data_IF_273702943572
#
_entry.id   IF_273702943572
#
_cell.length_a   1.000
_cell.length_b   1.000
_cell.length_c   1.000
_cell.angle_alpha   90.00
_cell.angle_beta   90.00
_cell.angle_gamma   90.00
#
_symmetry.space_group_name_H-M   'P 1'
#
loop_
_entity.id
_entity.type
_entity.pdbx_description
1 polymer ?
#
# COMPACT_ATOMS: atom_id res chain seq x y z
N UNK A 1 12.91 -11.85 -52.21
CA UNK A 1 13.42 -11.58 -50.42
C UNK A 1 13.09 -10.81 -50.40
N UNK A 2 12.02 -11.33 -48.96
CA UNK A 2 11.06 -10.59 -48.05
C UNK A 2 11.58 -10.33 -46.45
N UNK A 3 11.84 -8.95 -46.63
CA UNK A 3 12.11 -8.16 -45.14
C UNK A 3 11.24 -8.26 -43.99
N UNK A 4 11.94 -9.21 -43.37
CA UNK A 4 11.72 -9.45 -41.56
C UNK A 4 11.31 -8.22 -40.77
N UNK A 5 10.06 -7.66 -40.81
CA UNK A 5 10.11 -6.66 -39.59
C UNK A 5 9.61 -7.01 -38.31
N UNK A 6 11.15 -6.80 -37.57
CA UNK A 6 10.81 -7.06 -36.42
C UNK A 6 10.09 -6.37 -35.51
N UNK A 7 8.71 -6.67 -34.80
CA UNK A 7 7.96 -6.22 -34.31
C UNK A 7 8.80 -6.58 -32.93
N UNK A 8 8.85 -4.84 -32.04
CA UNK A 8 8.72 -4.57 -31.17
C UNK A 8 7.72 -5.03 -30.64
N UNK A 9 8.51 -5.68 -29.44
CA UNK A 9 7.07 -6.22 -28.36
C UNK A 9 7.03 -5.38 -26.96
N UNK A 10 6.57 -4.43 -27.51
CA UNK A 10 6.01 -3.39 -26.44
C UNK A 10 4.42 -3.18 -27.04
N UNK A 11 3.94 -3.52 -26.28
CA UNK A 11 1.88 -3.61 -25.92
C UNK A 11 1.78 -2.28 -26.63
N UNK A 12 0.60 -2.14 -27.25
CA UNK A 12 -0.33 -1.09 -27.88
C UNK A 12 -0.01 0.20 -26.59
N UNK A 13 -0.72 -0.64 -25.30
CA UNK A 13 -0.59 -0.14 -24.24
C UNK A 13 0.64 1.08 -23.97
N UNK A 14 1.40 0.27 -23.71
CA UNK A 14 3.22 0.92 -23.72
C UNK A 14 3.47 1.81 -24.59
N UNK A 15 2.82 2.00 -25.61
CA UNK A 15 3.32 2.60 -26.87
C UNK A 15 2.18 4.01 -26.63
N UNK A 16 1.47 3.77 -26.14
CA UNK A 16 0.44 5.20 -25.76
C UNK A 16 0.56 5.99 -24.31
N UNK A 17 1.33 5.38 -23.41
CA UNK A 17 1.71 5.51 -22.66
C UNK A 17 3.20 6.20 -22.52
N UNK A 18 3.97 5.69 -23.18
CA UNK A 18 5.32 6.40 -23.65
C UNK A 18 5.47 7.72 -24.72
N UNK A 19 4.04 7.55 -25.58
CA UNK A 19 3.62 9.07 -26.61
C UNK A 19 2.63 10.04 -24.95
N UNK A 20 2.26 9.71 -24.33
CA UNK A 20 2.04 10.30 -23.44
C UNK A 20 2.95 11.11 -22.18
N UNK A 21 4.07 10.50 -21.89
CA UNK A 21 5.48 10.59 -21.13
C UNK A 21 6.21 11.83 -22.20
N UNK A 22 6.63 11.72 -23.52
CA UNK A 22 7.31 12.41 -24.08
C UNK A 22 6.37 13.93 -24.68
N UNK A 23 5.20 13.88 -24.91
CA UNK A 23 4.28 15.03 -25.29
C UNK A 23 4.16 16.15 -23.84
N UNK A 24 4.62 15.56 -22.26
CA UNK A 24 4.88 15.87 -21.46
C UNK A 24 6.77 16.69 -21.29
N UNK A 25 6.49 17.28 -22.05
CA UNK A 25 8.22 18.02 -22.01
C UNK A 25 7.72 18.89 -20.93
N UNK A 26 8.74 18.88 -20.32
CA UNK A 26 8.79 20.32 -18.96
C UNK A 26 8.23 21.64 -19.56
N UNK A 27 7.06 22.36 -19.22
CA UNK A 27 7.10 23.48 -19.41
C UNK A 27 8.04 24.02 -18.64
N UNK A 28 9.34 24.44 -19.60
CA UNK A 28 10.16 25.77 -18.90
C UNK A 28 9.51 26.83 -18.72
N UNK A 29 8.13 27.02 -17.72
CA UNK A 29 7.82 28.20 -17.33
C UNK A 29 8.70 29.74 -17.33
N UNK A 30 8.92 29.73 -18.92
CA UNK A 30 9.24 31.07 -19.26
C UNK A 30 8.54 32.32 -19.46
N UNK A 31 8.47 32.86 -17.76
CA UNK A 31 7.98 34.08 -18.26
C UNK A 31 6.71 34.74 -18.61
N UNK A 32 5.61 34.28 -17.34
CA UNK A 32 4.69 35.00 -16.79
C UNK A 32 5.01 35.85 -15.95
N UNK A 33 5.83 37.59 -16.18
CA UNK A 33 5.91 38.45 -15.28
C UNK A 33 4.56 39.15 -15.10
N UNK A 34 3.79 38.51 -13.57
CA UNK A 34 3.43 38.98 -12.45
C UNK A 34 4.09 40.29 -11.94
N UNK A 35 4.14 40.99 -12.57
CA UNK A 35 4.15 42.27 -11.78
C UNK A 35 3.31 42.20 -10.72
N UNK A 36 3.29 42.09 -9.72
CA UNK A 36 2.71 42.42 -8.47
C UNK A 36 3.82 41.93 -7.06
N UNK A 37 4.11 43.12 -6.11
CA UNK A 37 4.94 42.72 -5.07
C UNK A 37 5.80 42.15 -4.71
N UNK A 38 7.01 43.42 -4.54
CA UNK A 38 7.71 43.71 -3.81
C UNK A 38 7.65 42.75 -2.07
N UNK A 39 7.84 42.14 -1.82
CA UNK A 39 7.36 41.19 -0.43
C UNK A 39 8.55 40.08 -0.07
N UNK A 40 9.24 40.91 0.63
CA UNK A 40 10.28 39.78 1.48
C UNK A 40 10.13 38.50 1.97
N UNK A 41 11.48 37.94 1.49
CA UNK A 41 11.47 36.27 1.99
C UNK A 41 10.60 35.92 3.62
N UNK A 42 9.19 36.15 3.27
CA UNK A 42 8.26 35.40 4.30
C UNK A 42 8.35 34.26 3.98
N UNK A 43 9.55 32.73 4.39
CA UNK A 43 9.48 31.54 4.65
C UNK A 43 7.71 31.17 4.34
N UNK A 44 7.34 30.71 3.40
CA UNK A 44 6.11 30.44 3.18
C UNK A 44 6.32 28.73 3.91
N UNK A 45 5.19 28.30 4.77
CA UNK A 45 6.00 27.51 5.58
C UNK A 45 5.80 25.96 4.35
N UNK A 46 4.37 25.86 3.15
CA UNK A 46 4.56 25.38 2.33
C UNK A 46 5.25 25.11 1.17
N UNK A 47 6.18 25.69 0.97
CA UNK A 47 7.50 25.92 -0.09
C UNK A 47 8.79 25.39 0.63
N UNK A 48 8.73 25.49 2.14
CA UNK A 48 9.67 24.33 2.48
C UNK A 48 9.20 23.22 2.62
N UNK A 49 7.98 22.79 3.33
CA UNK A 49 7.30 21.38 3.19
C UNK A 49 7.28 20.50 1.39
N UNK A 50 7.64 21.23 0.84
CA UNK A 50 7.35 21.00 -0.52
C UNK A 50 8.83 20.72 -0.58
N UNK A 51 9.61 21.68 -1.05
CA UNK A 51 11.08 21.03 -1.19
C UNK A 51 11.68 20.30 0.33
N UNK A 52 11.40 19.73 1.21
CA UNK A 52 11.88 18.71 2.06
C UNK A 52 10.96 17.69 1.62
N UNK A 53 9.92 17.49 0.68
CA UNK A 53 9.36 15.97 0.15
C UNK A 53 9.76 15.85 -0.76
N UNK A 54 10.98 16.52 -1.73
CA UNK A 54 11.60 16.63 -2.69
C UNK A 54 12.65 16.09 -2.46
N UNK A 55 13.50 16.32 -1.63
CA UNK A 55 14.64 15.70 -1.11
C UNK A 55 14.41 14.36 -0.42
N UNK A 56 13.27 14.34 0.72
CA UNK A 56 12.84 13.29 0.71
C UNK A 56 12.52 11.92 -0.45
N UNK A 57 11.96 12.18 -1.15
CA UNK A 57 11.65 11.58 -2.85
C UNK A 57 13.20 11.16 -3.24
N UNK A 58 14.21 12.31 -3.16
CA UNK A 58 15.28 11.98 -3.82
C UNK A 58 16.38 10.75 -3.35
N UNK A 59 16.42 10.82 -1.51
CA UNK A 59 16.21 9.85 -1.09
C UNK A 59 16.22 8.47 -0.72
N UNK A 60 14.85 8.67 -1.18
CA UNK A 60 14.01 7.15 -1.41
C UNK A 60 12.96 7.25 0.20
N UNK A 61 13.10 8.07 0.82
CA UNK A 61 12.85 8.43 2.33
C UNK A 61 11.34 8.01 2.36
N UNK A 62 10.56 6.78 1.95
CA UNK A 62 8.79 6.71 1.87
C UNK A 62 8.18 7.18 3.23
N UNK A 63 8.63 6.77 4.30
CA UNK A 63 7.84 7.13 5.31
C UNK A 63 7.71 8.56 5.29
N UNK A 64 8.75 9.43 5.35
CA UNK A 64 8.87 10.60 5.73
C UNK A 64 8.50 11.59 4.65
N UNK A 65 8.08 10.87 3.51
CA UNK A 65 7.47 11.94 2.15
C UNK A 65 6.23 11.61 2.42
N UNK A 66 5.67 10.36 3.23
CA UNK A 66 4.49 10.60 3.12
C UNK A 66 3.41 11.31 4.55
N UNK A 67 4.92 11.52 5.77
CA UNK A 67 4.37 12.64 6.73
C UNK A 67 4.85 13.71 5.96
N UNK A 68 5.09 14.34 5.24
CA UNK A 68 5.40 15.54 4.69
C UNK A 68 4.33 15.99 3.99
N UNK A 69 3.81 14.96 2.76
CA UNK A 69 2.39 14.62 2.11
C UNK A 69 0.70 15.15 2.96
N UNK A 70 1.26 14.53 4.12
CA UNK A 70 -0.13 14.77 5.07
C UNK A 70 0.39 16.50 5.88
N UNK A 71 1.61 16.41 5.59
CA UNK A 71 1.22 17.99 6.38
C UNK A 71 1.49 19.21 5.43
N UNK A 72 1.91 19.08 4.62
CA UNK A 72 1.48 20.26 3.17
C UNK A 72 -0.34 19.56 3.04
N UNK A 73 -1.00 19.15 3.03
CA UNK A 73 -2.01 18.46 2.84
C UNK A 73 -3.01 19.63 4.08
N UNK A 74 -2.56 19.06 5.51
CA UNK A 74 -3.64 19.34 6.28
C UNK A 74 -3.14 20.88 6.10
N UNK A 75 -2.18 21.90 6.01
CA UNK A 75 -1.23 23.35 5.81
C UNK A 75 -2.38 24.28 4.95
N UNK A 76 -2.41 22.81 3.61
CA UNK A 76 -3.52 23.70 2.21
C UNK A 76 -5.01 23.50 3.00
N UNK A 77 -5.60 23.08 3.81
CA UNK A 77 -6.62 23.20 4.18
C UNK A 77 -7.26 24.03 5.01
N UNK A 78 -5.94 24.27 5.74
CA UNK A 78 -5.80 25.57 6.71
C UNK A 78 -5.68 26.65 6.04
N UNK A 79 -5.30 26.88 5.13
CA UNK A 79 -4.67 27.85 4.41
C UNK A 79 -6.01 28.51 3.99
N UNK A 80 -7.55 27.61 3.24
CA UNK A 80 -8.31 27.45 2.46
C UNK A 80 -9.11 27.49 3.20
N UNK A 81 -9.58 27.68 5.22
CA UNK A 81 -9.75 28.02 5.82
C UNK A 81 -10.83 27.13 6.20
N UNK A 82 -11.08 25.72 5.79
CA UNK A 82 -11.24 24.69 6.20
C UNK A 82 -10.76 23.79 6.92
N UNK A 83 -11.15 24.09 8.54
CA UNK A 83 -10.69 23.19 9.85
C UNK A 83 -11.89 22.24 9.46
N UNK A 84 -11.63 20.86 9.71
CA UNK A 84 -12.30 19.84 10.08
C UNK A 84 -11.85 19.97 11.36
N UNK A 85 -13.39 19.93 12.34
CA UNK A 85 -13.21 19.62 13.46
C UNK A 85 -12.92 18.35 13.79
N UNK A 86 -11.68 17.76 13.77
CA UNK A 86 -11.12 16.84 14.00
C UNK A 86 -11.53 15.87 15.67
N UNK A 87 -12.81 15.15 15.71
CA UNK A 87 -12.99 15.35 17.21
C UNK A 87 -12.21 14.63 17.73
N UNK A 88 -11.72 14.79 18.86
CA UNK A 88 -10.18 13.97 19.49
C UNK A 88 -10.27 12.78 20.09
N UNK A 89 -11.31 12.04 19.81
CA UNK A 89 -11.44 10.65 19.59
C UNK A 89 -10.84 9.98 18.43
N UNK A 90 -11.46 10.97 17.49
CA UNK A 90 -10.94 10.18 15.83
C UNK A 90 -9.23 9.81 15.86
N UNK A 91 -8.34 11.38 16.27
CA UNK A 91 -7.32 11.59 16.47
C UNK A 91 -6.41 10.35 17.49
N UNK A 92 -7.27 10.02 18.32
CA UNK A 92 -6.85 8.96 19.39
C UNK A 92 -6.76 7.60 18.65
N UNK A 93 -7.55 7.43 17.84
CA UNK A 93 -8.00 6.18 17.02
C UNK A 93 -6.95 5.93 16.05
N UNK A 94 -6.30 7.23 15.47
CA UNK A 94 -5.68 7.12 13.79
C UNK A 94 -4.11 6.46 14.31
N UNK A 95 -4.03 6.90 15.66
CA UNK A 95 -2.73 6.11 16.31
C UNK A 95 -2.71 4.66 16.62
N UNK A 96 -4.07 4.09 16.49
CA UNK A 96 -3.63 2.65 16.77
C UNK A 96 -4.06 1.80 15.45
N UNK A 97 -4.17 1.99 14.33
CA UNK A 97 -4.09 1.85 13.18
C UNK A 97 -2.82 1.53 12.05
N UNK A 98 -1.51 2.60 12.57
CA UNK A 98 -1.00 2.48 11.98
C UNK A 98 -0.09 1.01 11.87
N UNK A 99 0.40 0.24 11.30
CA UNK A 99 1.22 -0.69 11.67
C UNK A 99 2.47 -0.75 12.55
N UNK A 100 2.84 -0.46 13.71
CA UNK A 100 4.16 -0.52 14.57
C UNK A 100 4.96 -1.50 13.99
N UNK A 101 6.05 -0.95 13.20
CA UNK A 101 6.95 -1.52 13.20
C UNK A 101 7.88 -1.24 14.25
N UNK A 102 7.82 -2.01 15.52
CA UNK A 102 8.66 -2.34 16.35
C UNK A 102 9.47 -1.49 16.76
N UNK A 103 9.20 -0.83 18.09
CA UNK A 103 10.95 -0.44 18.65
C UNK A 103 10.33 -0.39 20.01
N UNK A 104 10.88 -1.12 21.45
CA UNK A 104 10.39 -1.61 22.61
C UNK A 104 10.32 -1.40 23.69
N UNK A 105 10.22 -0.73 24.43
CA UNK A 105 9.85 -0.41 26.05
C UNK A 105 8.22 -0.58 26.32
N UNK A 106 7.64 -1.29 27.53
CA UNK A 106 7.91 -1.37 29.32
C UNK A 106 7.07 -2.33 29.33
N UNK A 107 7.23 -3.57 29.63
CA UNK A 107 7.38 -4.17 31.44
C UNK A 107 5.72 -3.96 32.29
N UNK A 108 4.85 -5.17 31.52
CA UNK A 108 4.08 -5.68 32.81
C UNK A 108 2.84 -5.36 33.11
N UNK A 109 2.29 -6.20 32.79
CA UNK A 109 0.92 -6.61 33.29
C UNK A 109 0.78 -7.93 33.00
N UNK A 110 -0.01 -8.83 34.18
CA UNK A 110 0.53 -10.12 33.91
C UNK A 110 -0.77 -11.08 33.50
N UNK A 111 -0.76 -11.61 32.39
CA UNK A 111 -1.26 -12.80 31.98
C UNK A 111 -0.44 -14.04 31.89
N UNK A 112 -1.17 -15.24 32.23
CA UNK A 112 0.12 -15.95 31.96
C UNK A 112 0.35 -16.16 30.29
N UNK A 113 2.05 -16.13 30.26
CA UNK A 113 2.37 -16.22 28.89
C UNK A 113 2.26 -18.35 28.55
N UNK A 114 1.43 -18.53 28.39
CA UNK A 114 0.98 -20.12 27.18
C UNK A 114 1.86 -20.21 26.41
N UNK A 115 3.08 -20.62 26.82
CA UNK A 115 3.93 -21.19 25.75
C UNK A 115 3.44 -22.15 24.59
N UNK A 116 3.64 -21.39 23.40
CA UNK A 116 3.94 -22.52 22.34
C UNK A 116 4.16 -21.85 21.36
N UNK A 117 4.94 -22.52 20.51
CA UNK A 117 5.23 -22.37 19.10
C UNK A 117 4.13 -22.98 18.12
N UNK A 118 3.05 -23.03 18.68
CA UNK A 118 1.55 -23.50 17.87
C UNK A 118 0.96 -21.86 17.40
N UNK A 119 1.65 -20.33 17.96
CA UNK A 119 0.76 -19.29 17.89
C UNK A 119 0.54 -18.61 16.65
N UNK A 120 2.09 -19.05 16.09
CA UNK A 120 2.38 -18.48 14.73
C UNK A 120 1.72 -19.46 13.38
N UNK A 121 1.84 -20.69 13.85
CA UNK A 121 1.18 -21.77 13.00
C UNK A 121 -0.33 -21.62 12.61
N UNK A 122 -1.48 -21.64 13.92
CA UNK A 122 -2.45 -20.82 14.23
C UNK A 122 -2.81 -20.14 13.36
N UNK A 123 -2.13 -18.83 13.37
CA UNK A 123 -2.09 -17.73 12.69
C UNK A 123 -2.07 -17.78 11.30
N UNK A 124 -1.28 -18.80 10.54
CA UNK A 124 -1.12 -18.66 9.09
C UNK A 124 -2.45 -19.46 8.97
N UNK A 125 -2.88 -20.57 9.59
CA UNK A 125 -3.69 -21.77 9.25
C UNK A 125 -5.16 -20.66 9.58
N UNK A 126 -5.14 -19.89 10.42
CA UNK A 126 -7.05 -18.53 10.08
C UNK A 126 -6.67 -17.64 8.77
N UNK A 127 -5.24 -17.23 8.58
CA UNK A 127 -5.16 -16.56 7.18
C UNK A 127 -5.64 -17.15 5.83
N UNK A 128 -4.90 -18.55 6.09
CA UNK A 128 -5.03 -19.13 4.71
C UNK A 128 -6.92 -19.91 4.59
N UNK A 129 -7.30 -20.03 5.85
CA UNK A 129 -8.63 -20.41 5.70
C UNK A 129 -9.48 -18.84 4.99
N UNK A 130 -9.04 -17.96 5.50
CA UNK A 130 -9.69 -16.50 5.07
C UNK A 130 -9.76 -16.40 3.41
N UNK A 131 -8.16 -16.44 3.23
CA UNK A 131 -8.14 -16.70 2.05
C UNK A 131 -9.13 -17.51 0.68
N UNK A 132 -9.16 -19.05 1.16
CA UNK A 132 -10.01 -19.75 0.62
C UNK A 132 -11.00 -19.42 0.57
N UNK A 133 -11.61 -19.06 1.84
CA UNK A 133 -13.53 -18.47 1.71
C UNK A 133 -13.27 -17.40 1.03
N UNK A 134 -12.63 -16.02 0.64
CA UNK A 134 -12.44 -15.23 -0.39
C UNK A 134 -12.70 -15.54 -1.99
N UNK A 135 -11.68 -16.68 -2.48
CA UNK A 135 -11.86 -17.38 -3.33
C UNK A 135 -12.86 -18.33 -3.47
N UNK A 136 -13.33 -18.56 -2.52
CA UNK A 136 -15.18 -19.01 -2.49
C UNK A 136 -15.91 -18.85 -3.29
N UNK A 137 -16.00 -17.27 -2.36
CA UNK A 137 -16.83 -16.14 -2.84
C UNK A 137 -16.94 -15.82 -4.19
N UNK A 138 -15.54 -15.52 -4.59
CA UNK A 138 -14.94 -15.07 -6.01
C UNK A 138 -15.82 -16.48 -6.77
N UNK A 139 -15.71 -17.71 -6.56
CA UNK A 139 -16.20 -18.69 -7.42
C UNK A 139 -17.63 -18.50 -7.79
N UNK A 140 -18.50 -18.38 -6.31
CA UNK A 140 -19.81 -18.45 -6.66
C UNK A 140 -20.00 -17.40 -7.22
N UNK A 141 -19.73 -16.05 -7.74
CA UNK A 141 -19.74 -14.94 -8.26
C UNK A 141 -19.85 -15.25 -9.42
N UNK A 142 -18.48 -16.21 -9.96
CA UNK A 142 -18.24 -16.36 -11.60
C UNK A 142 -19.52 -17.66 -11.84
N UNK A 143 -19.72 -18.18 -10.98
CA UNK A 143 -21.29 -19.32 -11.31
C UNK A 143 -22.39 -18.66 -11.61
N UNK A 144 -22.57 -17.11 -10.37
CA UNK A 144 -23.63 -16.59 -10.94
C UNK A 144 -23.66 -15.46 -12.28
N UNK A 145 -22.70 -16.38 -13.22
CA UNK A 145 -22.34 -15.41 -14.16
C UNK A 145 -21.58 -14.11 -14.58
N UNK A 146 -21.04 -13.32 -13.18
CA UNK A 146 -20.13 -11.99 -13.47
C UNK A 146 -18.85 -12.37 -13.83
N UNK A 147 -18.63 -11.66 -14.79
CA UNK A 147 -17.11 -11.54 -14.86
C UNK A 147 -15.89 -10.86 -14.05
N UNK A 148 -15.08 -11.63 -13.49
CA UNK A 148 -14.15 -11.49 -12.61
C UNK A 148 -13.38 -11.03 -13.82
N UNK A 149 -12.63 -10.06 -13.02
CA UNK A 149 -10.88 -9.26 -13.80
C UNK A 149 -10.05 -10.43 -13.57
N UNK A 150 -9.29 -10.35 -14.32
CA UNK A 150 -7.76 -10.71 -14.26
C UNK A 150 -7.02 -11.49 -13.25
N UNK A 151 -6.92 -10.43 -12.19
CA UNK A 151 -6.26 -10.88 -11.10
C UNK A 151 -7.26 -11.52 -10.36
N UNK A 152 -8.47 -11.19 -10.26
CA UNK A 152 -9.33 -12.19 -9.42
C UNK A 152 -9.47 -13.73 -10.20
N UNK A 153 -9.10 -13.96 -11.43
CA UNK A 153 -9.32 -15.13 -11.95
C UNK A 153 -8.23 -16.01 -11.31
N UNK A 154 -6.55 -15.06 -11.29
CA UNK A 154 -5.53 -15.70 -10.74
C UNK A 154 -5.33 -16.30 -9.02
N UNK A 155 -6.22 -15.35 -8.84
CA UNK A 155 -6.94 -15.94 -7.31
C UNK A 155 -7.45 -17.31 -7.18
N UNK A 156 -8.54 -17.46 -8.10
CA UNK A 156 -9.01 -18.50 -8.26
C UNK A 156 -8.40 -19.77 -8.47
N UNK A 157 -7.29 -19.29 -9.56
CA UNK A 157 -6.40 -20.98 -10.43
C UNK A 157 -5.51 -21.02 -8.50
N UNK A 158 -5.03 -20.31 -8.05
CA UNK A 158 -4.52 -20.53 -6.62
C UNK A 158 -5.03 -20.85 -5.80
N UNK A 159 -6.58 -21.84 -5.65
CA UNK A 159 -7.15 -21.68 -4.70
C UNK A 159 -6.43 -23.57 -4.04
N UNK A 160 -5.90 -24.25 -5.00
CA UNK A 160 -5.25 -25.70 -4.71
C UNK A 160 -3.93 -24.91 -4.20
N UNK A 161 -2.80 -24.58 -4.24
CA UNK A 161 -2.10 -24.11 -3.77
C UNK A 161 -2.41 -23.62 -2.44
N UNK A 162 -3.74 -22.79 -1.82
CA UNK A 162 -3.96 -22.38 -0.36
C UNK A 162 -4.58 -23.49 0.22
N UNK A 163 -4.99 -24.69 -0.83
CA UNK A 163 -5.81 -26.04 0.20
C UNK A 163 -4.93 -26.85 0.85
N UNK A 164 -3.58 -26.76 -0.44
CA UNK A 164 -2.83 -27.71 -0.16
C UNK A 164 -1.67 -27.22 1.07
N UNK A 165 -1.42 -25.73 1.08
CA UNK A 165 -0.52 -25.14 2.31
C UNK A 165 -1.73 -25.45 3.07
N UNK A 166 -2.60 -25.63 3.58
CA UNK A 166 -3.40 -25.48 4.63
C UNK A 166 -3.59 -27.07 5.19
N UNK A 167 -3.34 -28.23 4.22
CA UNK A 167 -3.50 -29.43 4.12
C UNK A 167 -1.99 -29.93 5.18
N UNK A 168 -1.12 -29.23 4.82
CA UNK A 168 0.26 -29.81 5.29
C UNK A 168 0.52 -28.65 6.48
N UNK A 169 -0.01 -28.01 6.98
CA UNK A 169 -0.04 -27.49 8.03
C UNK A 169 -0.40 -28.14 9.25
N UNK A 170 -2.05 -28.48 9.18
CA UNK A 170 -3.02 -29.29 9.48
C UNK A 170 -2.37 -30.53 9.94
N UNK A 171 -1.82 -31.03 8.73
CA UNK A 171 -0.41 -32.34 8.94
C UNK A 171 0.41 -32.21 9.81
N UNK A 172 1.55 -31.01 10.06
CA UNK A 172 2.33 -30.62 10.71
C UNK A 172 1.69 -30.46 12.26
N UNK A 173 0.51 -29.77 12.30
CA UNK A 173 0.05 -29.96 13.53
C UNK A 173 -0.23 -31.04 14.13
N UNK A 174 -0.89 -31.74 13.34
CA UNK A 174 -1.02 -33.54 13.78
C UNK A 174 -0.06 -33.85 14.39
N UNK A 175 1.00 -34.33 13.35
CA UNK A 175 1.99 -34.84 13.83
C UNK A 175 2.66 -34.49 15.08
N UNK A 176 2.76 -33.14 15.21
CA UNK A 176 3.18 -32.67 16.25
C UNK A 176 2.31 -33.39 17.26
N UNK A 177 1.48 -33.00 17.40
CA UNK A 177 0.56 -33.74 18.36
C UNK A 177 0.73 -35.05 18.86
N UNK A 178 0.60 -35.67 18.19
CA UNK A 178 1.50 -37.29 17.94
C UNK A 178 2.76 -37.77 18.61
N UNK A 179 3.23 -36.67 18.75
CA UNK A 179 4.72 -36.58 18.86
C UNK A 179 5.38 -37.23 17.78
N UNK A 180 5.33 -36.94 16.64
CA UNK A 180 5.94 -37.38 15.34
C UNK A 180 7.08 -36.62 14.87
N UNK A 181 7.14 -35.56 15.53
CA UNK A 181 8.42 -34.65 15.37
C UNK A 181 9.28 -33.99 16.17
#
# INVERSE_FOLDING_TARGET
MADTELQSGVSKAAKKNKKRRNNKKPAQSEGRVSDWGDSTPHDDPLETLKEKLAEAKAKQDHPLASKLRQQIWLLQDDAAGVRPELDPQILASLDTNLPKKAEKKVEVEEKPVSSSAGSSVDKQLKTLRKKLQQIEKLKQRKAGGEKLEANQMAKVEKEQEVRDEIEEIELLMRQAALGLL
#
